data_IF_106359892243
#
_entry.id   IF_106359892243
#
_cell.length_a   1.000
_cell.length_b   1.000
_cell.length_c   1.000
_cell.angle_alpha   90.00
_cell.angle_beta   90.00
_cell.angle_gamma   90.00
#
_symmetry.space_group_name_H-M   'P 1'
#
loop_
_entity.id
_entity.type
_entity.pdbx_description
1 polymer ?
#
# COMPACT_ATOMS: atom_id res chain seq x y z
N UNK A 1 -8.91 26.72 -13.36
CA UNK A 1 -7.83 26.31 -11.93
C UNK A 1 -8.09 25.48 -11.70
N UNK A 2 -7.14 24.68 -12.01
CA UNK A 2 -7.88 23.12 -10.50
C UNK A 2 -6.59 22.95 -9.44
N UNK A 3 -7.08 23.42 -8.73
CA UNK A 3 -5.76 23.34 -7.12
C UNK A 3 -6.45 22.50 -6.84
N UNK A 4 -6.38 21.04 -7.42
CA UNK A 4 -6.54 19.74 -6.18
C UNK A 4 -5.13 19.29 -5.90
N UNK A 5 -5.00 19.75 -4.46
CA UNK A 5 -4.08 19.26 -3.49
C UNK A 5 -5.01 17.68 -3.42
N UNK A 6 -4.49 17.32 -4.44
CA UNK A 6 -5.21 15.36 -4.23
C UNK A 6 -4.16 14.71 -3.78
N UNK A 7 -4.17 14.63 -2.23
CA UNK A 7 -3.35 13.38 -1.55
C UNK A 7 -4.46 12.61 -1.94
N UNK A 8 -3.98 11.92 -3.30
CA UNK A 8 -4.53 10.52 -3.81
C UNK A 8 -3.78 9.58 -2.53
N UNK A 9 -4.64 9.35 -1.87
CA UNK A 9 -4.17 7.91 -0.93
C UNK A 9 -3.40 7.11 -1.89
N UNK A 10 -2.22 7.43 -2.60
CA UNK A 10 -1.35 6.85 -3.44
C UNK A 10 -1.18 5.48 -2.49
N UNK A 11 -1.61 4.41 -3.43
CA UNK A 11 -1.32 3.05 -3.31
C UNK A 11 0.14 3.05 -2.80
N UNK A 12 0.09 2.07 -1.63
CA UNK A 12 1.70 2.30 -0.77
C UNK A 12 2.36 1.37 -2.51
N UNK A 13 3.85 1.72 -2.49
CA UNK A 13 4.28 1.97 -3.62
C UNK A 13 5.33 0.40 -3.40
N UNK A 14 5.02 -0.34 -2.36
CA UNK A 14 5.86 -1.31 -2.08
C UNK A 14 5.16 -2.84 -2.13
N UNK A 15 3.70 -2.66 -1.69
CA UNK A 15 2.59 -3.63 -1.33
C UNK A 15 1.80 -3.71 -2.80
N UNK A 16 1.55 -2.49 -3.31
CA UNK A 16 1.07 -2.03 -4.83
C UNK A 16 -0.62 -2.26 -4.04
N UNK A 17 -0.60 -1.43 -2.91
CA UNK A 17 -2.17 -1.31 -2.70
C UNK A 17 -2.49 -2.27 -1.71
N UNK A 18 -1.56 -3.36 -1.50
CA UNK A 18 -2.13 -4.28 -1.14
C UNK A 18 -2.64 -4.82 0.48
N UNK A 19 -1.52 -4.22 1.65
CA UNK A 19 -1.30 -4.11 2.62
C UNK A 19 -0.56 -5.21 2.66
N UNK A 20 -0.21 -6.31 1.99
CA UNK A 20 0.38 -7.26 2.91
C UNK A 20 1.60 -8.14 1.43
N UNK A 21 2.31 -8.89 1.37
CA UNK A 21 3.29 -9.34 0.24
C UNK A 21 2.89 -10.73 0.43
N UNK A 22 2.51 -11.67 -0.27
CA UNK A 22 2.59 -12.78 -0.42
C UNK A 22 3.05 -13.82 -0.56
N UNK A 23 4.27 -14.30 1.01
CA UNK A 23 5.17 -15.46 0.59
C UNK A 23 5.04 -16.49 -0.44
N UNK A 24 6.23 -17.02 -0.79
CA UNK A 24 6.11 -18.11 -1.41
C UNK A 24 5.79 -19.24 -1.30
N UNK A 25 5.83 -19.73 -0.11
CA UNK A 25 5.41 -21.22 0.76
C UNK A 25 4.23 -21.13 1.52
N UNK A 26 3.60 -19.67 0.65
CA UNK A 26 2.08 -19.76 1.41
C UNK A 26 2.04 -18.48 2.55
N UNK A 27 0.79 -18.14 2.89
CA UNK A 27 0.78 -17.29 3.84
C UNK A 27 0.81 -15.29 3.62
N UNK A 28 0.66 -14.36 4.60
CA UNK A 28 0.78 -12.79 3.80
C UNK A 28 1.71 -12.86 5.44
N UNK A 29 2.81 -11.78 4.88
CA UNK A 29 3.29 -11.18 6.11
C UNK A 29 2.64 -9.49 5.38
N UNK A 30 2.38 -8.90 7.21
CA UNK A 30 1.85 -7.54 6.88
C UNK A 30 2.81 -6.12 5.79
N UNK A 31 2.38 -5.38 5.19
CA UNK A 31 3.61 -4.26 4.69
C UNK A 31 4.17 -3.39 5.90
N UNK A 32 5.35 -3.58 5.96
CA UNK A 32 5.79 -2.61 7.45
C UNK A 32 6.11 -1.24 6.69
N UNK A 33 5.78 -1.21 5.49
CA UNK A 33 5.55 0.87 5.10
C UNK A 33 4.78 1.60 5.51
N UNK A 34 3.25 0.02 4.97
CA UNK A 34 1.86 1.21 5.42
C UNK A 34 1.42 0.25 6.59
N UNK A 35 1.89 -0.70 7.21
CA UNK A 35 1.27 -1.31 8.68
C UNK A 35 -0.17 -1.84 8.00
N UNK A 36 -0.42 -2.49 6.77
CA UNK A 36 -1.56 -3.12 6.46
C UNK A 36 -2.45 -2.56 5.52
N UNK A 37 -2.00 -1.20 5.54
CA UNK A 37 -3.31 -0.24 5.03
C UNK A 37 -3.37 -0.02 3.43
N UNK A 38 -2.56 -0.72 3.04
CA UNK A 38 -2.50 -0.60 1.71
C UNK A 38 -2.33 0.73 0.91
N UNK A 39 -2.21 1.90 1.74
CA UNK A 39 -2.19 3.20 1.48
C UNK A 39 -0.57 3.94 2.28
N UNK A 40 -0.71 4.53 1.73
CA UNK A 40 0.64 5.95 2.58
C UNK A 40 -0.06 7.15 2.73
#
# INVERSE_FOLDING_TARGET
>A
MKNQLQTEKKDCPYCSGKGYFQLLLGGSETCSCCGGSGRK
#
